data_IF_993416408473
#
_entry.id   IF_993416408473
#
_cell.length_a   1.000
_cell.length_b   1.000
_cell.length_c   1.000
_cell.angle_alpha   90.00
_cell.angle_beta   90.00
_cell.angle_gamma   90.00
#
_symmetry.space_group_name_H-M   'P 1'
#
loop_
_entity.id
_entity.type
_entity.pdbx_description
1 polymer ?
#
# COMPACT_ATOMS: atom_id res chain seq x y z
N UNK A 1 -24.31 19.03 60.84
CA UNK A 1 -24.37 19.68 59.68
C UNK A 1 -22.71 19.12 59.17
N UNK A 2 -23.21 18.20 58.26
CA UNK A 2 -22.49 17.39 57.42
C UNK A 2 -22.26 18.17 55.86
N UNK A 3 -21.17 18.58 55.39
CA UNK A 3 -20.49 18.58 54.19
C UNK A 3 -20.04 17.49 52.86
N UNK A 4 -21.06 17.02 52.16
CA UNK A 4 -20.46 15.45 51.44
C UNK A 4 -19.93 16.55 49.86
N UNK A 5 -18.43 16.64 49.88
CA UNK A 5 -17.49 17.29 48.94
C UNK A 5 -17.25 15.27 48.35
N UNK A 6 -18.48 15.84 46.82
CA UNK A 6 -18.23 15.22 45.63
C UNK A 6 -16.89 15.39 45.07
N UNK A 7 -16.19 14.88 44.85
CA UNK A 7 -15.31 15.17 43.94
C UNK A 7 -15.53 14.26 42.94
N UNK A 8 -15.71 15.24 41.96
CA UNK A 8 -15.58 14.88 40.58
C UNK A 8 -14.18 14.59 39.71
N UNK A 9 -13.87 13.14 39.89
CA UNK A 9 -12.86 12.52 38.60
C UNK A 9 -13.06 13.06 37.66
N UNK A 10 -12.27 13.80 37.02
CA UNK A 10 -11.87 13.91 35.01
C UNK A 10 -11.71 13.00 34.51
N UNK A 11 -12.64 12.01 34.33
CA UNK A 11 -11.46 10.73 33.90
C UNK A 11 -10.78 11.62 32.09
N UNK A 12 -9.60 12.32 32.10
CA UNK A 12 -8.74 12.29 30.66
C UNK A 12 -8.79 11.03 30.62
N UNK A 13 -9.84 10.67 29.15
CA UNK A 13 -9.77 9.79 28.29
C UNK A 13 -8.55 10.20 27.06
N UNK A 14 -7.32 9.57 27.80
CA UNK A 14 -6.37 9.88 26.63
C UNK A 14 -6.57 8.89 25.49
N UNK A 15 -6.96 9.30 24.45
CA UNK A 15 -7.05 8.73 23.11
C UNK A 15 -5.69 8.39 22.96
N UNK A 16 -4.52 7.42 23.41
CA UNK A 16 -4.08 6.98 23.07
C UNK A 16 -4.66 6.23 21.73
N UNK A 17 -4.24 6.23 20.63
CA UNK A 17 -4.57 6.05 19.26
C UNK A 17 -3.80 4.53 19.13
N UNK A 18 -4.22 3.66 19.75
CA UNK A 18 -3.53 2.43 19.18
C UNK A 18 -3.85 1.94 17.38
N UNK A 19 -2.66 2.32 17.20
CA UNK A 19 -2.78 1.82 15.75
C UNK A 19 -3.52 0.39 15.51
N UNK A 20 -4.08 0.32 15.19
CA UNK A 20 -5.19 -1.56 14.83
C UNK A 20 -4.70 -2.08 14.00
N UNK A 21 -3.22 -3.16 13.90
CA UNK A 21 -2.78 -3.62 13.20
C UNK A 21 -3.18 -4.04 11.85
N UNK A 22 -1.92 -4.18 11.64
CA UNK A 22 -1.16 -4.69 9.92
C UNK A 22 -2.41 -4.99 8.87
N UNK A 23 -3.56 -4.35 9.24
CA UNK A 23 -5.05 -4.78 8.12
C UNK A 23 -5.02 -3.61 7.05
N UNK A 24 -5.58 -4.34 5.99
CA UNK A 24 -5.70 -3.43 4.57
C UNK A 24 -7.00 -2.84 4.97
N UNK A 25 -6.60 -1.07 5.39
CA UNK A 25 -7.54 -0.23 5.86
C UNK A 25 -8.45 0.28 4.82
N UNK A 26 -8.29 -0.09 3.41
CA UNK A 26 -8.94 0.24 2.18
C UNK A 26 -9.86 -0.79 2.27
N UNK A 27 -9.94 -2.23 1.88
CA UNK A 27 -10.42 -3.07 2.60
C UNK A 27 -11.62 -3.43 3.72
N UNK A 28 -10.90 -2.66 4.82
CA UNK A 28 -11.56 -2.33 5.90
C UNK A 28 -12.79 -1.30 5.87
N UNK A 29 -12.58 -0.27 4.68
CA UNK A 29 -13.29 0.29 4.98
C UNK A 29 -14.74 0.59 3.90
N UNK A 30 -14.41 -0.44 2.73
CA UNK A 30 -15.31 -0.98 1.80
C UNK A 30 -16.27 -1.68 2.14
N UNK A 31 -15.82 -3.21 3.38
CA UNK A 31 -16.39 -3.57 4.00
C UNK A 31 -17.54 -2.97 4.77
N UNK A 32 -16.80 -1.97 5.92
CA UNK A 32 -17.21 -1.39 6.64
C UNK A 32 -19.20 -0.70 6.22
N UNK A 33 -18.52 -0.03 5.04
CA UNK A 33 -19.61 0.72 3.70
C UNK A 33 -20.51 0.22 3.21
N UNK A 34 -19.90 -1.25 2.28
CA UNK A 34 -20.71 -1.77 1.88
C UNK A 34 -21.27 -1.54 0.34
N UNK A 35 -20.63 -0.54 -0.56
CA UNK A 35 -21.17 0.40 -1.23
C UNK A 35 -21.84 -0.21 -2.52
N UNK A 36 -21.00 -1.34 -2.84
CA UNK A 36 -21.62 -2.13 -4.00
C UNK A 36 -21.59 -3.80 -3.43
N UNK A 37 -22.21 -4.71 -3.83
CA UNK A 37 -22.10 -5.78 -3.71
C UNK A 37 -20.87 -6.56 -4.24
N UNK A 38 -20.00 -5.70 -4.51
CA UNK A 38 -18.74 -6.19 -5.49
C UNK A 38 -17.37 -5.64 -4.17
N UNK A 39 -18.06 -5.28 -2.86
CA UNK A 39 -17.12 -4.39 -2.23
C UNK A 39 -15.57 -5.11 -1.99
N UNK A 40 -15.94 -6.45 -2.02
CA UNK A 40 -14.47 -7.40 -1.93
C UNK A 40 -13.41 -6.86 -2.66
N UNK A 41 -13.61 -6.51 -3.64
CA UNK A 41 -12.70 -5.85 -5.17
C UNK A 41 -11.94 -4.55 -4.51
N UNK A 42 -12.40 -3.90 -3.70
CA UNK A 42 -11.38 -2.45 -3.02
C UNK A 42 -10.69 -3.06 -1.73
N UNK A 43 -9.34 -3.47 -2.28
CA UNK A 43 -8.50 -3.73 -1.63
C UNK A 43 -7.09 -3.30 -1.92
N UNK A 44 -6.36 -3.58 -1.15
CA UNK A 44 -4.64 -2.73 -0.96
C UNK A 44 -3.85 -3.55 -2.50
N UNK A 45 -4.36 -5.18 -2.69
CA UNK A 45 -3.28 -5.58 -4.33
C UNK A 45 -4.24 -4.66 -5.72
N UNK A 46 -5.40 -4.97 -5.38
CA UNK A 46 -5.98 -4.26 -6.45
C UNK A 46 -6.11 -2.71 -6.79
N UNK A 47 -6.47 -2.09 -6.08
CA UNK A 47 -6.23 -0.72 -6.10
C UNK A 47 -4.86 -0.28 -6.11
N UNK A 48 -3.49 -0.25 -5.46
CA UNK A 48 -2.16 -0.37 -5.55
C UNK A 48 -1.95 -0.84 -6.94
N UNK A 49 -2.68 -2.03 -7.48
CA UNK A 49 -2.06 -2.72 -9.00
C UNK A 49 -2.21 -1.09 -9.61
N UNK A 50 -3.18 -0.89 -9.41
CA UNK A 50 -4.12 -0.10 -10.51
C UNK A 50 -3.60 1.54 -10.48
N UNK A 51 -2.92 1.99 -8.96
CA UNK A 51 -2.18 3.02 -8.94
C UNK A 51 -1.12 2.95 -9.63
N UNK A 52 -0.04 2.29 -9.42
CA UNK A 52 0.99 1.84 -10.32
C UNK A 52 1.07 1.92 -11.43
N UNK A 53 0.24 1.45 -11.92
CA UNK A 53 -0.22 0.94 -13.85
C UNK A 53 -0.58 2.78 -13.91
N UNK A 54 -1.57 3.31 -13.37
CA UNK A 54 -2.16 4.60 -13.47
C UNK A 54 -1.23 5.85 -13.59
N UNK A 55 0.07 5.24 -12.80
CA UNK A 55 0.66 6.54 -13.08
C UNK A 55 1.86 6.41 -13.63
N UNK A 56 2.19 4.93 -14.18
CA UNK A 56 3.05 4.89 -15.50
C UNK A 56 4.59 4.98 -14.38
N UNK A 57 4.32 4.03 -13.25
CA UNK A 57 5.61 4.24 -12.54
C UNK A 57 6.90 4.06 -13.03
N UNK A 58 6.91 2.54 -13.46
CA UNK A 58 7.92 1.86 -14.13
C UNK A 58 8.30 2.44 -15.33
N UNK A 59 7.26 3.13 -15.81
CA UNK A 59 7.89 4.04 -17.27
C UNK A 59 8.70 5.48 -16.69
N UNK A 60 8.18 5.87 -15.23
CA UNK A 60 9.09 7.27 -14.79
C UNK A 60 10.21 7.03 -14.23
N UNK A 61 10.41 5.53 -13.86
CA UNK A 61 11.21 4.98 -13.01
C UNK A 61 11.94 3.65 -14.19
N UNK A 62 12.58 3.65 -14.26
CA UNK A 62 13.16 2.09 -15.00
C UNK A 62 13.31 0.89 -14.12
N UNK A 63 14.56 1.61 -12.97
CA UNK A 63 15.71 0.92 -12.44
C UNK A 63 13.81 0.50 -11.31
N UNK A 64 13.16 0.85 -10.86
CA UNK A 64 11.80 0.11 -10.09
C UNK A 64 11.69 -1.50 -10.85
N UNK A 65 11.64 -2.52 -9.66
CA UNK A 65 11.60 -3.42 -9.79
C UNK A 65 9.83 -4.20 -9.24
N UNK A 66 9.52 -3.01 -8.43
CA UNK A 66 8.27 -3.40 -7.76
C UNK A 66 8.09 -2.38 -6.39
N UNK A 67 7.03 -2.55 -6.14
CA UNK A 67 6.56 -1.97 -4.73
C UNK A 67 6.16 -2.77 -3.58
N UNK A 68 6.31 -2.34 -2.37
CA UNK A 68 5.73 -3.03 -1.17
C UNK A 68 4.97 -1.87 -0.41
N UNK A 69 3.64 -2.54 -0.02
CA UNK A 69 2.83 -1.75 0.69
C UNK A 69 3.70 -1.66 2.07
N UNK A 70 3.77 -0.63 2.54
CA UNK A 70 4.32 -0.01 3.84
C UNK A 70 3.42 0.66 5.06
N UNK A 71 3.38 0.84 6.18
CA UNK A 71 2.20 0.73 7.18
C UNK A 71 2.54 2.31 7.91
N UNK A 72 1.80 2.82 8.13
CA UNK A 72 1.64 4.69 8.26
C UNK A 72 2.19 5.15 9.62
N UNK A 73 2.13 3.60 10.62
CA UNK A 73 1.81 3.69 11.63
C UNK A 73 3.21 4.42 12.67
N UNK A 74 3.01 5.60 12.99
CA UNK A 74 4.41 5.96 13.54
C UNK A 74 4.94 5.11 14.90
N UNK A 75 6.20 3.86 14.61
CA UNK A 75 6.59 3.19 16.00
C UNK A 75 7.59 4.85 16.35
N UNK A 76 7.85 5.47 16.72
CA UNK A 76 8.84 6.45 16.94
C UNK A 76 10.77 5.56 17.42
N UNK A 77 10.37 4.36 16.96
CA UNK A 77 11.74 4.23 16.58
C UNK A 77 12.15 4.15 15.03
N UNK A 78 11.32 3.81 14.27
CA UNK A 78 10.92 4.71 13.03
C UNK A 78 11.09 3.60 12.11
N UNK A 79 10.72 2.20 12.62
CA UNK A 79 10.50 1.10 12.07
C UNK A 79 9.61 0.86 10.95
N UNK A 80 9.43 1.03 9.54
CA UNK A 80 8.24 1.29 8.42
C UNK A 80 7.91 -0.22 8.91
N UNK A 81 6.73 -1.03 10.09
CA UNK A 81 5.93 -1.82 9.76
C UNK A 81 5.98 -2.48 8.06
N UNK A 82 6.63 -4.00 8.14
CA UNK A 82 6.61 -4.10 6.79
C UNK A 82 5.28 -5.12 6.50
N UNK A 83 4.59 -4.78 5.44
CA UNK A 83 3.53 -5.67 5.09
C UNK A 83 4.01 -6.71 3.88
N UNK A 84 3.34 -7.70 4.14
CA UNK A 84 3.28 -8.79 3.44
C UNK A 84 3.15 -9.00 2.15
N UNK A 85 2.32 -7.89 1.32
CA UNK A 85 2.50 -7.48 0.08
C UNK A 85 2.76 -6.80 -0.44
N UNK A 86 3.34 -7.31 -1.76
CA UNK A 86 4.49 -6.73 -3.09
C UNK A 86 3.61 -7.13 -4.22
N UNK A 87 3.82 -5.79 -4.76
CA UNK A 87 3.14 -5.69 -6.28
C UNK A 87 4.61 -5.61 -7.43
N UNK A 88 4.79 -6.89 -7.98
CA UNK A 88 6.09 -6.58 -8.86
C UNK A 88 5.78 -6.17 -10.36
N UNK A 89 7.01 -5.93 -10.79
CA UNK A 89 6.94 -5.59 -12.15
C UNK A 89 7.25 -6.67 -12.82
N UNK A 90 6.49 -6.84 -13.65
CA UNK A 90 6.12 -8.27 -15.12
C UNK A 90 6.81 -7.39 -16.08
N UNK A 91 7.54 -7.87 -17.03
CA UNK A 91 8.06 -7.44 -18.31
C UNK A 91 7.80 -8.72 -19.25
N UNK A 92 7.38 -8.41 -20.05
CA UNK A 92 6.69 -9.40 -21.20
C UNK A 92 7.04 -8.99 -22.62
N UNK A 93 8.34 -9.89 -23.10
CA UNK A 93 8.92 -10.09 -24.36
C UNK A 93 8.23 -10.64 -25.37
N UNK A 94 8.03 -10.25 -26.36
CA UNK A 94 7.14 -10.74 -27.54
C UNK A 94 7.95 -10.29 -28.87
N UNK A 95 7.85 -11.09 -30.25
CA UNK A 95 8.36 -10.18 -31.39
C UNK A 95 7.37 -9.15 -31.68
N UNK A 96 6.35 -8.59 -31.20
CA UNK A 96 5.60 -7.36 -31.22
C UNK A 96 6.31 -6.30 -30.74
N UNK A 97 6.71 -6.17 -29.46
CA UNK A 97 7.55 -5.47 -28.51
C UNK A 97 7.65 -5.88 -27.19
N UNK A 98 7.88 -5.40 -26.39
CA UNK A 98 7.75 -5.45 -24.77
C UNK A 98 6.54 -4.93 -24.15
N UNK A 99 5.86 -5.40 -23.44
CA UNK A 99 4.72 -5.06 -22.30
C UNK A 99 5.40 -4.91 -20.50
N UNK A 100 5.29 -4.14 -20.17
CA UNK A 100 5.43 -4.14 -18.62
C UNK A 100 3.64 -4.05 -17.91
N UNK A 101 4.05 -4.74 -16.75
CA UNK A 101 2.38 -4.77 -16.16
C UNK A 101 3.07 -4.93 -14.31
N UNK A 102 2.03 -4.50 -13.59
CA UNK A 102 2.06 -4.53 -12.40
C UNK A 102 1.16 -5.98 -11.91
N UNK A 103 1.79 -6.75 -11.13
CA UNK A 103 1.15 -8.26 -10.80
C UNK A 103 1.57 -8.38 -8.83
N UNK A 104 0.23 -8.62 -8.04
CA UNK A 104 0.57 -8.65 -6.89
C UNK A 104 0.93 -10.22 -6.17
N UNK A 105 1.60 -9.69 -5.29
CA UNK A 105 2.33 -11.02 -4.34
C UNK A 105 2.56 -11.37 -3.13
N UNK A 106 2.04 -12.27 -2.82
CA UNK A 106 2.39 -12.32 -1.08
C UNK A 106 3.16 -13.55 -0.57
N UNK A 107 4.46 -13.35 0.86
CA UNK A 107 4.84 -14.06 1.04
C UNK A 107 4.33 -15.54 1.63
N UNK A 108 5.05 -17.00 0.58
CA UNK A 108 4.18 -18.16 0.49
C UNK A 108 3.48 -18.23 -0.50
N UNK A 109 3.03 -17.55 -1.28
CA UNK A 109 2.37 -18.04 -2.30
C UNK A 109 3.06 -18.36 -3.75
N UNK A 110 2.76 -19.22 -4.04
CA UNK A 110 3.20 -19.69 -5.55
C UNK A 110 3.77 -18.70 -6.61
N UNK A 111 4.66 -18.81 -7.18
CA UNK A 111 5.04 -17.68 -8.24
C UNK A 111 4.00 -17.87 -9.53
N UNK A 112 3.83 -16.91 -10.09
CA UNK A 112 3.19 -17.40 -11.36
C UNK A 112 3.49 -16.86 -12.71
N UNK A 113 4.10 -17.72 -12.99
CA UNK A 113 5.02 -17.46 -14.53
C UNK A 113 4.03 -17.41 -15.78
N UNK A 114 3.76 -16.30 -15.55
CA UNK A 114 2.97 -15.95 -17.17
C UNK A 114 3.47 -15.97 -18.85
N UNK A 115 4.09 -16.68 -18.51
CA UNK A 115 4.98 -17.01 -20.08
C UNK A 115 4.22 -17.97 -21.09
N UNK A 116 4.07 -17.60 -22.34
CA UNK A 116 3.47 -18.52 -23.54
C UNK A 116 4.47 -18.45 -24.50
N UNK A 117 3.73 -19.31 -24.91
CA UNK A 117 4.74 -19.73 -26.66
C UNK A 117 5.67 -18.53 -27.47
N UNK A 118 4.55 -17.41 -27.37
CA UNK A 118 4.74 -16.40 -27.97
C UNK A 118 5.21 -15.10 -27.19
N UNK A 119 5.14 -15.33 -25.82
CA UNK A 119 5.76 -14.59 -25.37
C UNK A 119 6.48 -14.88 -24.03
N UNK A 120 7.83 -14.45 -23.17
CA UNK A 120 8.24 -14.59 -22.46
C UNK A 120 8.06 -13.36 -20.97
N UNK A 121 7.47 -13.83 -20.33
CA UNK A 121 7.61 -12.72 -18.81
C UNK A 121 8.35 -13.16 -17.89
N UNK A 122 9.07 -11.81 -17.42
CA UNK A 122 9.98 -12.09 -16.49
C UNK A 122 10.18 -10.74 -15.23
N UNK A 123 9.84 -11.40 -14.07
CA UNK A 123 10.14 -10.45 -13.01
C UNK A 123 11.69 -10.16 -12.14
N UNK A 124 11.72 -9.24 -12.76
CA UNK A 124 13.22 -8.46 -12.34
C UNK A 124 13.54 -8.59 -10.85
N UNK A 125 12.66 -9.01 -9.62
CA UNK A 125 12.58 -8.45 -8.64
C UNK A 125 13.10 -10.07 -7.67
N UNK A 126 12.88 -10.85 -8.90
CA UNK A 126 12.84 -12.62 -8.71
C UNK A 126 14.27 -12.93 -8.98
N UNK A 127 14.29 -12.33 -10.97
CA UNK A 127 15.91 -13.02 -11.51
C UNK A 127 16.99 -12.94 -10.60
N UNK A 128 16.97 -11.71 -9.84
CA UNK A 128 18.71 -11.51 -8.69
C UNK A 128 18.30 -13.12 -7.88
N UNK A 129 17.67 -13.89 -7.71
CA UNK A 129 17.28 -14.50 -6.27
C UNK A 129 17.11 -13.55 -5.05
N UNK A 130 16.54 -12.41 -5.04
CA UNK A 130 16.77 -10.87 -4.21
C UNK A 130 15.01 -11.92 -3.40
N UNK A 131 15.59 -12.05 -1.63
CA UNK A 131 15.09 -12.18 -0.57
C UNK A 131 14.47 -10.66 -0.60
N UNK A 132 12.97 -10.64 -1.22
CA UNK A 132 12.21 -9.64 -1.19
C UNK A 132 11.76 -8.59 -0.54
N UNK A 133 12.61 -8.91 0.99
CA UNK A 133 12.37 -8.42 2.40
C UNK A 133 13.42 -7.34 2.73
N UNK A 134 15.03 -7.72 1.92
CA UNK A 134 15.85 -7.21 1.77
C UNK A 134 16.13 -6.12 0.82
N UNK A 135 15.04 -5.89 -0.01
CA UNK A 135 14.95 -4.75 -1.52
C UNK A 135 15.06 -3.25 -1.10
N UNK A 136 16.13 -2.71 -0.73
CA UNK A 136 16.14 -1.72 -0.13
C UNK A 136 15.31 -0.42 -0.58
N UNK A 137 14.64 0.53 0.36
CA UNK A 137 13.53 1.20 0.15
C UNK A 137 14.30 2.24 0.43
N UNK A 138 14.44 3.08 -0.94
CA UNK A 138 16.10 4.33 -1.08
C UNK A 138 15.09 5.85 0.27
N UNK A 139 15.48 5.79 1.07
CA UNK A 139 14.52 6.78 1.66
C UNK A 139 15.24 8.49 1.57
N UNK A 140 15.23 8.12 0.39
CA UNK A 140 15.78 9.89 -0.37
C UNK A 140 14.72 9.88 -1.78
N UNK A 141 14.00 8.82 -1.89
CA UNK A 141 12.98 8.53 -3.07
C UNK A 141 11.57 9.42 -3.05
N UNK A 142 11.10 10.40 -3.73
CA UNK A 142 9.81 11.28 -4.04
C UNK A 142 9.08 10.19 -4.43
N UNK A 143 8.89 8.80 -4.94
CA UNK A 143 7.97 8.30 -5.38
C UNK A 143 7.29 7.13 -4.61
N UNK A 144 7.03 7.38 -3.35
CA UNK A 144 6.21 6.54 -2.88
C UNK A 144 5.12 6.85 -3.53
N UNK A 145 3.86 5.82 -3.69
CA UNK A 145 2.53 5.67 -4.34
C UNK A 145 1.33 5.87 -3.22
N UNK A 146 1.04 6.98 -3.23
CA UNK A 146 -0.48 6.87 -2.31
C UNK A 146 -1.64 6.15 -2.94
N UNK A 147 -2.42 5.52 -2.48
CA UNK A 147 -4.01 5.15 -2.81
C UNK A 147 -5.21 5.64 -1.41
N UNK A 148 -6.17 6.40 -2.38
CA UNK A 148 -6.76 7.01 -0.94
C UNK A 148 -8.63 6.32 -1.11
N UNK A 149 -9.10 5.84 -0.83
CA UNK A 149 -10.51 5.24 -1.19
C UNK A 149 -10.94 6.32 -0.10
N UNK A 150 -12.02 7.04 -0.69
CA UNK A 150 -12.99 7.77 0.08
C UNK A 150 -14.51 7.54 -0.77
N UNK A 151 -15.07 7.08 0.60
CA UNK A 151 -17.04 6.72 0.26
C UNK A 151 -17.64 7.79 1.31
N UNK A 152 -18.32 8.38 0.60
CA UNK A 152 -19.50 9.77 0.98
C UNK A 152 -21.14 9.56 0.19
N UNK A 153 -21.98 9.20 0.93
CA UNK A 153 -23.31 9.41 0.29
C UNK A 153 -23.17 8.22 -0.99
N UNK A 154 -22.95 7.09 -0.59
CA UNK A 154 -23.32 5.58 -1.29
C UNK A 154 -22.26 5.80 -2.37
N UNK A 155 -20.98 6.66 -3.16
CA UNK A 155 -20.37 7.06 -3.75
C UNK A 155 -18.89 6.90 -3.22
N UNK A 156 -18.43 6.86 -4.18
CA UNK A 156 -16.79 6.77 -3.87
C UNK A 156 -15.86 7.12 -5.05
N UNK A 157 -15.08 7.95 -4.31
CA UNK A 157 -13.26 8.12 -5.34
C UNK A 157 -12.49 7.26 -4.82
N UNK A 158 -11.54 7.03 -5.76
CA UNK A 158 -10.00 6.83 -5.62
C UNK A 158 -9.28 7.30 -6.10
N UNK A 159 -8.09 8.20 -5.40
CA UNK A 159 -7.12 8.97 -5.99
C UNK A 159 -5.54 8.27 -5.86
N UNK A 160 -5.18 8.59 -6.46
CA UNK A 160 -3.70 7.52 -6.70
C UNK A 160 -2.91 9.07 -7.06
N UNK A 161 -1.70 9.25 -5.94
CA UNK A 161 -0.93 10.05 -6.28
C UNK A 161 0.83 9.71 -6.07
N UNK A 162 1.88 9.95 -5.78
CA UNK A 162 2.75 10.35 -5.34
C UNK A 162 3.28 11.30 -4.51
N UNK A 163 3.67 10.47 -3.34
CA UNK A 163 4.22 10.95 -1.27
C UNK A 163 5.73 11.29 -2.24
N UNK A 164 5.92 12.67 -1.49
CA UNK A 164 7.43 12.69 -1.21
C UNK A 164 7.69 12.23 0.60
N UNK A 165 8.88 11.88 0.64
CA UNK A 165 9.03 11.26 2.15
C UNK A 165 8.35 12.36 3.55
N UNK A 166 8.63 13.46 3.06
CA UNK A 166 8.13 14.64 3.69
C UNK A 166 6.26 14.81 3.98
N UNK A 167 5.78 14.32 2.67
CA UNK A 167 4.24 14.47 2.86
C UNK A 167 3.63 12.94 3.30
N UNK A 168 4.77 11.70 2.94
CA UNK A 168 4.24 10.67 4.44
C UNK A 168 4.11 10.92 5.74
N UNK A 169 4.89 11.42 6.23
CA UNK A 169 3.91 11.50 7.87
C UNK A 169 2.66 12.59 7.90
N UNK A 170 2.14 13.06 6.66
CA UNK A 170 1.01 13.87 6.67
C UNK A 170 -0.29 12.71 5.78
N UNK A 171 0.37 11.38 5.55
CA UNK A 171 -0.84 10.53 4.74
C UNK A 171 -1.14 9.88 6.09
N UNK A 172 -2.60 10.37 7.02
CA UNK A 172 -3.08 9.89 7.53
C UNK A 172 -3.90 8.75 7.37
N UNK A 173 -3.13 7.70 8.30
CA UNK A 173 -3.38 6.23 7.62
C UNK A 173 -4.95 6.09 9.31
N UNK A 174 -5.65 7.25 9.67
CA UNK A 174 -6.86 6.89 10.39
C UNK A 174 -7.53 6.68 9.25
N UNK A 175 -8.37 5.64 9.55
CA UNK A 175 -9.64 5.61 8.54
C UNK A 175 -10.63 6.53 9.42
N UNK A 176 -10.54 7.56 9.06
CA UNK A 176 -11.95 8.61 8.98
C UNK A 176 -12.72 7.78 8.64
N UNK A 177 -13.71 7.76 9.48
CA UNK A 177 -15.27 7.01 9.19
C UNK A 177 -15.78 6.94 7.05
N UNK A 178 -14.70 8.06 6.03
CA UNK A 178 -15.16 7.60 5.15
C UNK A 178 -14.25 7.88 4.00
N UNK A 179 -12.48 7.85 4.58
CA UNK A 179 -11.68 8.05 3.90
C UNK A 179 -10.57 6.89 4.24
N UNK A 180 -9.88 5.90 3.50
CA UNK A 180 -8.68 5.15 3.72
C UNK A 180 -7.60 5.23 2.63
N UNK A 181 -6.64 5.35 3.39
CA UNK A 181 -5.45 5.63 2.68
C UNK A 181 -4.36 4.43 2.65
N UNK A 182 -3.84 3.85 1.61
CA UNK A 182 -2.05 3.09 1.77
C UNK A 182 -1.11 3.49 1.21
N UNK A 183 -0.01 3.30 1.68
CA UNK A 183 1.12 3.67 1.08
C UNK A 183 2.35 2.49 0.37
N UNK A 184 2.51 2.48 -0.63
CA UNK A 184 3.08 1.56 -1.41
C UNK A 184 4.69 2.27 -1.36
N UNK A 185 5.79 1.94 -1.26
CA UNK A 185 7.14 2.23 -1.38
C UNK A 185 7.71 1.42 -2.49
N UNK A 186 8.45 1.86 -3.26
CA UNK A 186 9.31 1.44 -4.74
C UNK A 186 10.24 0.52 -4.13
N UNK A 187 10.45 -0.61 -4.61
CA UNK A 187 12.14 -1.45 -4.91
C UNK A 187 12.48 -1.37 -5.82
N UNK A 188 13.51 -1.10 -5.51
CA UNK A 188 14.61 -1.07 -6.22
C UNK A 188 15.69 -2.35 -6.28
N UNK A 189 16.36 -3.15 -7.78
CA UNK A 189 17.29 -4.16 -7.51
C UNK A 189 18.99 -3.40 -7.57
N UNK A 190 19.11 -3.25 -6.29
CA UNK A 190 20.42 -2.50 -6.31
C UNK A 190 21.55 -3.92 -6.37
N UNK A 191 22.46 -4.24 -7.58
CA UNK A 191 23.36 -5.41 -7.82
C UNK A 191 24.46 -4.44 -8.74
#
# INVERSE_FOLDING_TARGET
MRRILVSIVSIFFFANGYCEDSSDSIAKLAELKRISPDYHIYNREILGTKAIDALNSYASDKNIVGFRAVSLCGDPSGSLHLYDTFILKETCNSMLGVRTRSVSWKPGEPFVDNSQHNYICRYPAMEAGANLQYLEVEDEISKYVTVTLCIKNQMYTVEYDYAGIDNVSNVHNEVDQTCASELFAPLYNRF
#
